data_IF_832943697987
#
_entry.id   IF_832943697987
#
_cell.length_a   1.000
_cell.length_b   1.000
_cell.length_c   1.000
_cell.angle_alpha   90.00
_cell.angle_beta   90.00
_cell.angle_gamma   90.00
#
_symmetry.space_group_name_H-M   'P 1'
#
loop_
_entity.id
_entity.type
_entity.pdbx_description
1 polymer ?
#
# COMPACT_ATOMS: atom_id res chain seq x y z
N UNK A 1 12.93 16.22 -8.74
CA UNK A 1 11.67 15.90 -8.90
C UNK A 1 11.23 14.19 -9.26
N UNK A 2 10.57 14.02 -8.34
CA UNK A 2 10.19 12.55 -8.50
C UNK A 2 9.95 12.02 -9.81
N UNK A 3 10.10 10.67 -10.58
CA UNK A 3 9.83 10.23 -11.75
C UNK A 3 8.81 9.24 -11.47
N UNK A 4 8.06 9.36 -12.33
CA UNK A 4 6.60 7.78 -11.73
C UNK A 4 7.81 6.65 -12.65
N UNK A 5 7.64 5.74 -12.21
CA UNK A 5 8.22 4.08 -12.63
C UNK A 5 6.83 3.23 -13.01
N UNK A 6 5.90 3.79 -11.67
CA UNK A 6 4.35 2.87 -12.43
C UNK A 6 3.64 3.93 -11.84
N UNK A 7 2.13 3.49 -12.48
CA UNK A 7 0.72 4.19 -12.24
C UNK A 7 0.00 3.29 -12.57
N UNK A 8 -1.38 3.05 -11.16
CA UNK A 8 -2.35 1.91 -11.48
C UNK A 8 -3.63 2.55 -11.55
N UNK A 9 -4.27 1.85 -12.70
CA UNK A 9 -5.84 2.39 -12.48
C UNK A 9 -6.66 1.30 -12.13
N UNK A 10 -7.92 1.69 -12.06
CA UNK A 10 -9.13 0.65 -12.15
C UNK A 10 -8.97 -0.67 -13.23
N UNK A 11 -8.53 -0.39 -14.40
CA UNK A 11 -8.20 -1.44 -15.29
C UNK A 11 -7.43 -2.09 -15.15
N UNK A 12 -5.96 -1.92 -14.14
CA UNK A 12 -5.40 -3.04 -13.89
C UNK A 12 -5.73 -3.99 -12.73
N UNK A 13 -6.01 -5.41 -13.12
CA UNK A 13 -6.69 -5.91 -12.14
C UNK A 13 -5.65 -6.03 -10.45
N UNK A 14 -6.24 -5.93 -9.34
CA UNK A 14 -5.30 -5.82 -7.99
C UNK A 14 -5.34 -7.25 -7.80
N UNK A 15 -4.08 -7.54 -6.96
CA UNK A 15 -3.89 -9.15 -6.32
C UNK A 15 -4.80 -9.91 -5.99
N UNK A 16 -5.40 -9.02 -4.91
CA UNK A 16 -6.75 -9.27 -3.95
C UNK A 16 -8.23 -9.25 -5.20
N UNK A 17 -8.48 -10.67 -5.35
CA UNK A 17 -9.79 -10.33 -5.85
C UNK A 17 -11.34 -9.74 -5.58
N UNK A 18 -10.77 -10.00 -4.04
CA UNK A 18 -11.95 -9.24 -3.62
C UNK A 18 -12.58 -7.69 -3.54
N UNK A 19 -11.40 -6.90 -4.10
CA UNK A 19 -11.34 -5.51 -4.33
C UNK A 19 -12.72 -5.43 -5.63
N UNK A 20 -13.89 -4.42 -5.07
CA UNK A 20 -14.68 -3.83 -5.97
C UNK A 20 -13.96 -3.00 -7.02
N UNK A 21 -14.31 -2.54 -8.22
CA UNK A 21 -14.15 -1.43 -8.52
C UNK A 21 -15.37 -0.48 -8.22
N UNK A 22 -15.43 0.76 -7.99
CA UNK A 22 -16.27 2.31 -7.42
C UNK A 22 -15.89 3.13 -7.95
N UNK A 23 -16.26 3.25 -9.68
CA UNK A 23 -15.60 4.54 -9.58
C UNK A 23 -14.24 4.90 -10.19
N UNK A 24 -13.21 5.46 -9.81
CA UNK A 24 -12.04 5.74 -10.56
C UNK A 24 -11.29 4.66 -9.31
N UNK A 25 -11.83 4.11 -8.04
CA UNK A 25 -11.01 3.53 -7.22
C UNK A 25 -11.58 2.12 -6.65
N UNK A 26 -10.59 1.74 -6.12
CA UNK A 26 -11.11 0.08 -5.58
C UNK A 26 -11.35 0.55 -4.27
N UNK A 27 -12.53 -0.86 -3.74
CA UNK A 27 -12.95 -0.56 -2.36
C UNK A 27 -12.87 -2.05 -1.89
N UNK A 28 -12.73 -1.74 -1.04
CA UNK A 28 -12.55 -3.06 -0.03
C UNK A 28 -13.36 -2.76 0.92
N UNK A 29 -13.92 -4.17 1.67
CA UNK A 29 -14.82 -4.39 2.52
C UNK A 29 -14.29 -5.07 3.43
N UNK A 30 -13.75 -4.26 5.05
CA UNK A 30 -12.96 -5.48 5.89
C UNK A 30 -14.09 -5.82 7.00
N UNK A 31 -13.45 -7.15 7.14
CA UNK A 31 -14.17 -8.00 8.16
C UNK A 31 -12.95 -8.54 8.95
N UNK A 32 -12.21 -8.34 8.60
CA UNK A 32 -10.60 -8.92 9.84
C UNK A 32 -9.44 -8.02 9.55
N UNK A 33 -8.85 -8.02 10.42
CA UNK A 33 -7.25 -7.81 9.96
C UNK A 33 -6.49 -8.49 9.29
N UNK A 34 -6.21 -7.48 8.10
CA UNK A 34 -5.75 -8.35 6.67
C UNK A 34 -4.99 -7.72 5.83
N UNK A 35 -4.23 -8.11 5.01
CA UNK A 35 -3.20 -7.38 3.99
C UNK A 35 -3.94 -7.43 2.61
N UNK A 36 -4.29 -6.30 1.86
CA UNK A 36 -5.06 -6.62 0.85
C UNK A 36 -3.73 -6.28 -0.25
N UNK A 37 -3.09 -7.54 -1.01
CA UNK A 37 -2.32 -7.27 -2.01
C UNK A 37 -2.29 -6.70 -3.34
N UNK A 38 -2.30 -5.48 -3.92
CA UNK A 38 -2.24 -4.58 -4.96
C UNK A 38 -1.86 -4.93 -6.06
N UNK A 39 -0.54 -4.55 -6.18
CA UNK A 39 -0.11 -5.08 -7.04
C UNK A 39 1.76 -5.45 -7.25
N UNK A 40 2.30 -5.63 -8.05
CA UNK A 40 3.74 -6.04 -8.28
C UNK A 40 4.36 -5.22 -9.37
N UNK A 41 5.62 -4.96 -9.41
CA UNK A 41 6.05 -4.18 -10.02
C UNK A 41 7.24 -4.85 -10.11
N UNK A 42 7.74 -5.76 -11.48
CA UNK A 42 8.79 -6.63 -11.88
C UNK A 42 9.83 -5.63 -12.44
N UNK A 43 11.22 -5.87 -12.29
CA UNK A 43 12.06 -5.78 -12.71
C UNK A 43 12.70 -3.87 -12.61
N UNK A 44 12.31 -3.27 -11.68
CA UNK A 44 12.10 -1.93 -11.31
C UNK A 44 12.95 -0.91 -11.63
N UNK A 45 14.23 -1.61 -12.24
CA UNK A 45 15.56 -0.70 -12.66
C UNK A 45 15.98 0.18 -11.61
N UNK A 46 15.71 0.15 -10.36
CA UNK A 46 16.13 1.16 -9.54
C UNK A 46 17.73 0.83 -8.70
N UNK A 47 17.94 1.63 -8.22
CA UNK A 47 19.48 1.08 -7.24
C UNK A 47 19.68 2.96 -6.73
N UNK A 48 20.19 2.87 -5.64
CA UNK A 48 21.16 4.38 -5.27
C UNK A 48 20.09 5.30 -5.15
N UNK A 49 18.51 4.96 -4.46
CA UNK A 49 17.72 6.24 -4.65
C UNK A 49 16.20 6.17 -3.70
N UNK A 50 15.82 6.55 -3.75
CA UNK A 50 14.10 6.72 -2.70
C UNK A 50 13.32 6.04 -3.68
N UNK A 51 12.84 5.06 -3.67
CA UNK A 51 11.60 4.66 -3.88
C UNK A 51 10.24 5.19 -2.91
N UNK A 52 9.57 5.87 -3.49
CA UNK A 52 8.30 6.32 -2.95
C UNK A 52 6.59 5.22 -3.24
N UNK A 53 6.03 5.11 -2.03
CA UNK A 53 4.99 4.25 -2.84
C UNK A 53 3.98 5.51 -2.68
N UNK A 54 3.06 5.96 -3.40
CA UNK A 54 1.91 7.06 -2.94
C UNK A 54 0.80 6.29 -3.48
N UNK A 55 -0.22 6.46 -2.73
CA UNK A 55 -1.93 6.68 -3.06
C UNK A 55 -2.69 7.02 -1.92
N UNK A 56 -4.10 7.59 -2.47
CA UNK A 56 -5.43 8.17 -2.10
C UNK A 56 -6.01 7.38 -1.19
N UNK A 57 -6.37 7.39 -0.27
CA UNK A 57 -7.46 6.87 1.22
C UNK A 57 -8.36 7.10 0.93
N UNK A 58 -9.54 6.71 0.84
CA UNK A 58 -10.56 6.96 1.78
C UNK A 58 -11.07 5.89 2.91
N UNK A 59 -12.32 6.64 4.18
CA UNK A 59 -12.56 4.92 4.47
C UNK A 59 -14.01 5.48 5.38
N UNK A 60 -14.36 4.72 5.53
CA UNK A 60 -16.08 4.49 6.26
C UNK A 60 -16.09 3.39 7.40
N UNK A 61 -16.48 3.96 8.52
CA UNK A 61 -16.55 3.39 9.85
C UNK A 61 -15.35 2.49 9.96
N UNK A 62 -14.27 2.35 9.70
CA UNK A 62 -13.49 2.02 10.19
C UNK A 62 -12.85 1.25 11.60
N UNK A 63 -12.72 0.64 12.00
CA UNK A 63 -12.95 0.34 13.25
C UNK A 63 -10.99 -0.16 13.60
N UNK A 64 -10.74 -0.73 12.57
CA UNK A 64 -9.14 -0.68 12.43
C UNK A 64 -8.19 0.30 12.44
N UNK A 65 -6.82 0.00 12.03
CA UNK A 65 -6.09 1.15 11.37
C UNK A 65 -5.74 0.61 9.87
N UNK A 66 -5.74 1.36 8.89
CA UNK A 66 -5.24 1.45 7.45
C UNK A 66 -3.88 1.77 6.97
N UNK A 67 -2.92 1.50 6.37
CA UNK A 67 -2.09 2.01 5.84
C UNK A 67 -1.12 1.50 4.88
N UNK A 68 -0.35 2.28 3.90
CA UNK A 68 0.36 1.76 2.93
C UNK A 68 1.50 0.80 3.31
N UNK A 69 2.40 -0.42 2.80
CA UNK A 69 2.79 -1.09 2.76
C UNK A 69 3.70 -1.53 1.40
N UNK A 70 4.66 -1.40 1.71
CA UNK A 70 5.78 -1.69 0.40
C UNK A 70 6.92 -2.92 0.72
N UNK A 71 6.85 -3.67 -0.33
CA UNK A 71 7.72 -4.95 -0.20
C UNK A 71 8.62 -4.94 -1.14
N UNK A 72 10.27 -4.98 -0.77
CA UNK A 72 11.12 -4.94 -2.01
C UNK A 72 12.03 -6.38 -1.30
N UNK A 73 11.96 -7.03 -2.69
CA UNK A 73 12.65 -8.50 -2.79
C UNK A 73 14.25 -7.69 -3.16
N UNK A 74 14.85 -8.27 -2.42
CA UNK A 74 16.50 -7.50 -2.94
C UNK A 74 17.56 -9.35 -3.39
N UNK A 75 17.51 -9.56 -4.15
CA UNK A 75 18.15 -11.12 -5.06
C UNK A 75 19.36 -11.25 -3.89
N UNK A 76 19.50 -12.30 -3.34
CA UNK A 76 20.34 -13.17 -2.62
C UNK A 76 20.84 -11.96 -1.51
N UNK A 77 19.89 -11.84 -0.99
CA UNK A 77 19.75 -10.63 0.23
C UNK A 77 18.35 -10.92 1.10
N UNK A 78 17.13 -11.27 0.30
CA UNK A 78 15.72 -11.34 0.77
C UNK A 78 14.67 -10.48 0.56
N UNK A 79 13.81 -10.23 1.37
CA UNK A 79 12.97 -9.13 1.10
C UNK A 79 12.78 -8.60 2.52
N UNK A 80 12.58 -7.11 2.31
CA UNK A 80 12.63 -6.21 3.18
C UNK A 80 11.14 -4.90 2.96
N UNK A 81 11.08 -4.41 3.83
CA UNK A 81 9.26 -3.66 4.04
C UNK A 81 9.64 -2.06 4.34
N UNK A 82 8.89 -1.45 3.49
CA UNK A 82 8.26 0.14 4.49
C UNK A 82 6.91 -0.05 4.88
N UNK A 83 6.26 0.73 6.19
CA UNK A 83 5.03 0.43 6.39
C UNK A 83 4.75 1.87 7.06
N UNK A 84 3.57 2.23 6.71
CA UNK A 84 3.27 3.46 6.76
C UNK A 84 2.15 4.00 8.28
N UNK A 85 3.24 3.45 9.61
CA UNK A 85 2.75 3.07 10.73
C UNK A 85 2.43 4.21 10.81
N UNK A 86 3.31 5.87 10.67
CA UNK A 86 2.95 6.94 11.10
C UNK A 86 1.74 7.92 10.42
N UNK A 87 1.42 7.13 9.26
CA UNK A 87 0.55 7.73 8.28
C UNK A 87 -1.02 6.48 8.62
N UNK A 88 -1.43 6.29 9.50
CA UNK A 88 -2.85 5.61 9.19
C UNK A 88 -3.95 6.05 9.33
N UNK A 89 -4.79 5.91 8.15
CA UNK A 89 -6.59 6.36 8.25
C UNK A 89 -7.31 5.42 9.29
N UNK A 90 -8.27 5.64 10.00
CA UNK A 90 -9.48 5.57 10.38
C UNK A 90 -10.10 5.56 10.90
N UNK A 91 -11.80 5.04 11.32
CA UNK A 91 -12.60 6.00 11.04
C UNK A 91 -13.60 6.13 9.81
N UNK A 92 -14.09 7.38 9.81
CA UNK A 92 -14.80 7.51 8.59
C UNK A 92 -13.50 9.18 8.45
N UNK A 93 -13.11 9.09 6.67
CA UNK A 93 -12.30 10.08 6.19
C UNK A 93 -12.76 10.14 4.79
N UNK A 94 -12.61 11.16 4.79
CA UNK A 94 -12.73 11.83 2.75
C UNK A 94 -11.24 11.10 2.58
N UNK A 95 -10.67 11.80 1.25
CA UNK A 95 -9.56 11.29 0.51
C UNK A 95 -8.34 11.86 1.03
N UNK A 96 -7.65 11.22 1.71
CA UNK A 96 -6.02 11.75 2.37
C UNK A 96 -5.25 11.21 1.42
N UNK A 97 -4.06 11.81 1.32
CA UNK A 97 -3.12 11.28 0.86
C UNK A 97 -2.16 10.68 1.21
N UNK A 98 -1.83 9.24 1.32
CA UNK A 98 -0.69 8.93 2.18
C UNK A 98 0.75 8.38 1.12
N UNK A 99 1.92 8.40 1.58
CA UNK A 99 3.42 8.38 0.75
C UNK A 99 4.41 7.39 1.74
N UNK A 100 5.19 6.43 1.25
CA UNK A 100 6.25 5.88 1.95
C UNK A 100 7.40 5.45 1.16
N UNK A 101 8.28 5.76 2.35
CA UNK A 101 9.38 5.89 1.41
C UNK A 101 10.61 4.59 1.96
N UNK A 102 11.07 4.02 0.57
CA UNK A 102 11.78 3.10 0.85
C UNK A 102 13.07 3.09 0.21
N UNK A 103 14.31 3.50 1.08
CA UNK A 103 15.68 3.85 0.96
C UNK A 103 16.88 2.90 0.16
N UNK A 104 16.95 2.88 -1.20
CA UNK A 104 17.79 2.22 -1.40
C UNK A 104 19.05 2.37 -1.54
N UNK A 105 20.21 1.43 -0.89
CA UNK A 105 21.73 2.19 -1.20
C UNK A 105 22.45 1.47 -2.35
N UNK A 106 23.59 1.82 -3.10
CA UNK A 106 24.34 1.26 -3.82
C UNK A 106 24.83 -0.43 -3.70
N UNK A 107 24.80 -1.18 -4.57
CA UNK A 107 24.56 -2.36 -4.74
C UNK A 107 23.05 -2.95 -4.35
N UNK A 108 22.10 -2.38 -4.07
CA UNK A 108 20.62 -2.47 -3.67
C UNK A 108 19.64 -2.26 -4.73
N UNK A 109 19.45 -3.41 -5.42
CA UNK A 109 18.94 -3.68 -6.80
C UNK A 109 17.42 -4.58 -6.78
N UNK A 110 16.71 -4.01 -6.33
CA UNK A 110 15.49 -4.66 -6.20
C UNK A 110 14.85 -6.01 -7.80
N UNK A 111 14.39 -6.78 -7.86
CA UNK A 111 13.60 -7.40 -8.89
C UNK A 111 11.89 -7.79 -8.49
N UNK A 112 12.26 -7.62 -7.47
CA UNK A 112 10.13 -7.14 -7.27
C UNK A 112 9.92 -6.33 -6.17
N UNK A 113 8.72 -5.02 -6.33
CA UNK A 113 8.42 -4.45 -5.17
C UNK A 113 6.95 -5.05 -5.23
N UNK A 114 6.05 -5.06 -4.45
CA UNK A 114 5.16 -5.28 -3.76
C UNK A 114 4.39 -4.09 -2.85
N UNK A 115 3.03 -3.71 -3.97
CA UNK A 115 2.70 -2.59 -3.54
C UNK A 115 0.96 -3.42 -2.50
N UNK A 116 0.91 -2.74 -1.22
CA UNK A 116 0.03 -3.15 -0.03
C UNK A 116 -0.95 -2.45 0.35
N UNK A 117 -2.03 -2.78 0.99
CA UNK A 117 -2.96 -2.10 1.57
C UNK A 117 -2.96 -2.83 3.48
N UNK A 118 -1.91 -2.36 3.99
CA UNK A 118 -2.69 -3.29 5.38
C UNK A 118 -3.70 -2.59 5.95
N UNK A 119 -4.57 -3.50 6.72
CA UNK A 119 -5.38 -3.30 7.92
C UNK A 119 -5.55 -3.98 8.77
N UNK A 120 -5.18 -3.41 10.04
CA UNK A 120 -4.62 -3.85 11.52
C UNK A 120 -5.92 -3.57 12.57
N UNK A 121 -6.23 -4.38 13.51
CA UNK A 121 -6.87 -4.47 14.63
C UNK A 121 -6.56 -3.52 15.83
N UNK A 122 -7.18 -2.61 16.26
CA UNK A 122 -6.85 -1.85 17.30
C UNK A 122 -6.80 -2.46 18.64
N UNK A 123 -6.27 -2.16 19.56
CA UNK A 123 -6.24 -2.66 20.90
C UNK A 123 -5.41 -4.18 21.10
N UNK A 124 -4.89 -3.78 22.54
CA UNK A 124 -3.36 -4.53 22.65
C UNK A 124 -4.14 -5.83 23.61
N UNK A 125 -5.29 -5.46 24.08
CA UNK A 125 -6.03 -6.30 25.08
C UNK A 125 -7.25 -7.50 25.24
N UNK A 126 -8.08 -6.88 23.75
CA UNK A 126 -8.83 -7.77 23.28
C UNK A 126 -8.88 -7.40 22.15
N UNK A 127 -8.49 -7.92 20.64
CA UNK A 127 -8.83 -7.98 19.42
C UNK A 127 -9.92 -7.49 18.91
N UNK A 128 -10.33 -6.05 18.91
CA UNK A 128 -11.87 -5.72 18.02
C UNK A 128 -11.84 -6.44 16.69
N UNK A 129 -13.09 -6.96 16.60
CA UNK A 129 -12.83 -7.27 14.83
C UNK A 129 -13.24 -6.18 14.00
N UNK A 130 -12.15 -5.69 12.67
CA UNK A 130 -12.21 -4.91 11.68
C UNK A 130 -13.28 -4.97 11.29
N UNK A 131 -13.95 -3.80 11.39
CA UNK A 131 -14.88 -3.39 10.70
C UNK A 131 -14.93 -2.34 9.63
N UNK A 132 -15.69 -1.81 8.19
CA UNK A 132 -15.45 -0.67 7.97
C UNK A 132 -14.97 -0.73 5.98
N UNK A 133 -15.17 0.60 5.59
CA UNK A 133 -14.73 0.07 3.66
C UNK A 133 -13.83 1.48 3.91
N UNK A 134 -12.84 0.70 2.72
CA UNK A 134 -11.90 1.68 2.46
C UNK A 134 -11.76 1.55 1.06
N UNK A 135 -12.14 2.62 0.52
CA UNK A 135 -11.70 2.74 -0.95
C UNK A 135 -9.53 3.33 -1.27
N UNK A 136 -9.55 2.81 -2.29
CA UNK A 136 -7.96 3.46 -2.56
C UNK A 136 -8.07 3.98 -3.95
N UNK A 137 -6.95 4.72 -4.78
CA UNK A 137 -7.01 5.43 -5.42
C UNK A 137 -5.85 6.17 -5.86
N UNK A 138 -5.20 6.42 -7.10
CA UNK A 138 -3.97 7.07 -7.55
C UNK A 138 -2.90 6.25 -6.88
N UNK A 139 -2.62 4.94 -6.99
CA UNK A 139 -1.83 4.49 -6.59
C UNK A 139 -0.36 4.19 -7.49
N UNK A 140 0.74 4.70 -7.16
CA UNK A 140 1.73 4.86 -7.67
C UNK A 140 3.22 4.73 -7.26
N UNK A 141 4.30 4.08 -7.79
CA UNK A 141 5.42 3.51 -7.69
C UNK A 141 6.33 5.17 -8.03
N UNK A 142 7.07 6.04 -7.21
CA UNK A 142 7.73 6.95 -7.96
C UNK A 142 9.27 6.03 -7.48
N UNK A 143 10.16 7.22 -8.02
CA UNK A 143 11.76 7.42 -8.07
C UNK A 143 11.78 8.50 -7.87
N UNK A 144 12.80 8.42 -6.07
CA UNK A 144 12.82 9.89 -5.74
C UNK A 144 13.90 11.00 -6.19
#
# INVERSE_FOLDING_TARGET
>A
MATVLRAFNTMDPAITKDMVVDGDAWLVNCGQPQTFRLFEVLEPEVENCTVLYRARLKTEGLTGKAYLEMWCRLPGRGEFFSKGLNQTVTGSNEWVSCEIPFFLKRGERPDLIRLNLAVVATGFIFKKPVTGRIWIKDVTLLKG
#
